data_IF_473458510278
#
_entry.id   IF_473458510278
#
_cell.length_a   1.000
_cell.length_b   1.000
_cell.length_c   1.000
_cell.angle_alpha   90.00
_cell.angle_beta   90.00
_cell.angle_gamma   90.00
#
_symmetry.space_group_name_H-M   'P 1'
#
loop_
_entity.id
_entity.type
_entity.pdbx_description
1 polymer ?
#
# COMPACT_ATOMS: atom_id res chain seq x y z
N UNK A 1 -9.13 -2.89 11.05
CA UNK A 1 -9.32 -4.00 10.05
C UNK A 1 -8.66 -5.35 10.54
N UNK A 2 -6.91 -5.04 10.07
CA UNK A 2 -6.08 -5.38 10.38
C UNK A 2 -6.35 -6.84 11.35
N UNK A 3 -6.10 -6.21 12.79
CA UNK A 3 -6.08 -7.13 13.86
C UNK A 3 -7.21 -7.50 14.87
N UNK A 4 -8.22 -6.91 14.75
CA UNK A 4 -10.00 -7.51 15.36
C UNK A 4 -10.17 -8.58 14.60
N UNK A 5 -10.85 -9.61 15.29
CA UNK A 5 -11.60 -10.61 14.55
C UNK A 5 -12.86 -10.97 15.14
N UNK A 6 -13.77 -9.24 15.65
CA UNK A 6 -14.79 -8.87 16.22
C UNK A 6 -15.53 -8.71 14.95
N UNK A 7 -16.29 -9.66 14.60
CA UNK A 7 -17.56 -9.18 13.16
C UNK A 7 -18.26 -8.49 13.35
N UNK A 8 -18.82 -7.76 14.34
CA UNK A 8 -19.30 -6.10 14.33
C UNK A 8 -18.78 -4.92 14.26
N UNK A 9 -17.44 -5.52 15.38
CA UNK A 9 -16.40 -4.66 15.16
C UNK A 9 -16.40 -3.99 14.18
N UNK A 10 -15.18 -4.73 13.62
CA UNK A 10 -15.03 -4.76 11.61
C UNK A 10 -16.32 -4.32 10.91
N UNK A 11 -17.44 -4.44 11.21
CA UNK A 11 -18.81 -4.01 10.24
C UNK A 11 -18.72 -2.44 10.75
N UNK A 12 -18.51 -2.25 12.30
CA UNK A 12 -18.82 -1.03 12.46
C UNK A 12 -17.79 0.06 11.71
N UNK A 13 -16.32 -0.74 11.77
CA UNK A 13 -14.92 0.13 11.34
C UNK A 13 -15.24 0.83 9.70
N UNK A 14 -15.79 -0.59 9.04
CA UNK A 14 -16.05 -0.51 7.44
C UNK A 14 -16.88 0.48 6.98
N UNK A 15 -18.24 0.39 7.70
CA UNK A 15 -19.52 1.13 6.95
C UNK A 15 -18.98 2.54 7.68
N UNK A 16 -18.63 2.60 8.95
CA UNK A 16 -18.09 3.84 9.63
C UNK A 16 -17.31 4.70 8.54
N UNK A 17 -16.47 4.07 8.04
CA UNK A 17 -15.24 4.75 6.73
C UNK A 17 -15.92 4.85 5.80
N UNK A 18 -16.92 3.78 5.06
CA UNK A 18 -17.64 4.07 4.04
C UNK A 18 -18.36 5.23 3.58
N UNK A 19 -19.13 5.42 4.98
CA UNK A 19 -20.19 6.44 5.16
C UNK A 19 -19.20 8.73 5.28
N UNK A 20 -18.10 8.22 5.25
CA UNK A 20 -17.19 9.13 4.60
C UNK A 20 -16.99 9.34 3.39
N UNK A 21 -17.30 8.40 2.38
CA UNK A 21 -16.98 8.75 1.36
C UNK A 21 -18.22 9.23 0.54
N UNK A 22 -19.83 8.72 0.99
CA UNK A 22 -21.22 8.90 0.94
C UNK A 22 -21.64 10.47 0.12
N UNK A 23 -20.97 11.41 1.44
CA UNK A 23 -20.43 13.48 0.55
C UNK A 23 -20.09 13.44 -0.53
N UNK A 24 -18.82 12.45 -1.07
CA UNK A 24 -18.27 12.73 -2.24
C UNK A 24 -18.72 12.77 -3.43
N UNK A 25 -20.27 11.49 -3.22
CA UNK A 25 -20.97 11.48 -4.95
C UNK A 25 -20.87 12.52 -5.60
N UNK A 26 -21.82 13.91 -5.54
CA UNK A 26 -21.76 14.92 -6.73
C UNK A 26 -21.01 16.03 -6.71
N UNK A 27 -19.85 15.74 -6.02
CA UNK A 27 -18.25 16.33 -5.95
C UNK A 27 -17.75 15.35 -7.42
N UNK A 28 -17.28 13.60 -7.24
CA UNK A 28 -17.39 12.95 -7.80
C UNK A 28 -17.42 12.69 -9.41
N UNK A 29 -19.49 13.10 -9.41
CA UNK A 29 -19.64 13.10 -10.57
C UNK A 29 -19.55 14.30 -11.46
N UNK A 30 -19.48 14.88 -10.58
CA UNK A 30 -18.95 17.26 -11.58
C UNK A 30 -17.35 16.45 -12.18
N UNK A 31 -16.66 15.56 -11.13
CA UNK A 31 -15.19 15.52 -11.78
C UNK A 31 -15.32 14.79 -12.75
N UNK A 32 -15.98 13.91 -12.84
CA UNK A 32 -15.99 13.01 -14.15
C UNK A 32 -16.44 13.44 -15.16
N UNK A 33 -17.39 14.00 -15.20
CA UNK A 33 -17.69 15.49 -15.90
C UNK A 33 -16.92 16.42 -16.85
N UNK A 34 -16.09 17.14 -16.00
CA UNK A 34 -15.12 17.79 -16.31
C UNK A 34 -14.03 17.45 -16.91
N UNK A 35 -13.29 16.21 -16.03
CA UNK A 35 -11.98 15.34 -16.83
C UNK A 35 -12.69 14.51 -18.29
N UNK A 36 -13.77 14.56 -18.95
CA UNK A 36 -14.33 14.18 -20.34
C UNK A 36 -14.51 15.09 -20.58
N UNK A 37 -15.10 16.43 -20.77
CA UNK A 37 -14.11 17.28 -21.05
C UNK A 37 -13.36 17.99 -21.95
N UNK A 38 -12.27 17.54 -20.78
CA UNK A 38 -10.60 17.70 -21.26
C UNK A 38 -10.23 16.42 -22.18
N UNK A 39 -10.43 15.77 -21.75
CA UNK A 39 -9.93 14.19 -22.99
C UNK A 39 -10.72 14.22 -23.64
N UNK A 40 -11.96 14.84 -24.24
CA UNK A 40 -12.33 15.28 -25.41
C UNK A 40 -11.62 16.39 -26.71
N UNK A 41 -11.45 17.63 -25.54
CA UNK A 41 -10.73 18.25 -26.14
C UNK A 41 -8.88 17.69 -26.86
N UNK A 42 -8.82 17.19 -26.35
CA UNK A 42 -7.11 16.13 -26.25
C UNK A 42 -7.87 15.50 -27.73
N UNK A 43 -8.76 14.82 -28.33
CA UNK A 43 -9.34 14.18 -28.98
C UNK A 43 -9.68 12.36 -28.53
N UNK A 44 -9.64 12.43 -27.50
CA UNK A 44 -10.01 11.13 -26.70
C UNK A 44 -11.45 10.95 -27.03
N UNK A 45 -12.23 9.70 -26.56
CA UNK A 45 -13.31 9.87 -26.46
C UNK A 45 -14.31 10.00 -25.02
N UNK A 46 -13.54 9.52 -24.12
CA UNK A 46 -13.56 9.68 -22.52
C UNK A 46 -11.85 9.58 -22.09
N UNK A 47 -12.21 10.00 -20.27
CA UNK A 47 -11.40 9.67 -19.69
C UNK A 47 -10.45 8.73 -19.43
N UNK A 48 -11.15 7.55 -19.89
CA UNK A 48 -10.70 6.03 -19.55
C UNK A 48 -9.93 5.88 -20.65
N UNK A 49 -9.84 6.64 -22.19
CA UNK A 49 -9.58 6.66 -23.46
C UNK A 49 -8.06 6.79 -23.22
N UNK A 50 -8.24 8.05 -22.44
CA UNK A 50 -7.17 8.75 -22.56
C UNK A 50 -6.17 8.17 -20.97
N UNK A 51 -6.48 7.64 -20.02
CA UNK A 51 -5.35 6.93 -19.40
C UNK A 51 -4.76 5.51 -19.91
N UNK A 52 -5.65 5.05 -20.60
CA UNK A 52 -5.11 3.83 -21.74
C UNK A 52 -4.35 4.01 -22.50
N UNK A 53 -4.39 5.46 -23.07
CA UNK A 53 -3.03 5.62 -24.20
C UNK A 53 -1.69 5.99 -23.81
N UNK A 54 -1.34 5.61 -22.47
CA UNK A 54 -0.15 5.81 -21.81
C UNK A 54 0.41 3.99 -21.46
N UNK A 55 -0.27 3.34 -22.53
CA UNK A 55 0.38 1.88 -23.10
C UNK A 55 0.83 1.50 -24.26
N UNK A 56 0.91 2.56 -24.99
CA UNK A 56 1.08 2.33 -26.54
C UNK A 56 0.09 1.22 -27.01
N UNK A 57 -0.82 0.78 -26.95
CA UNK A 57 -2.37 -0.15 -27.38
C UNK A 57 -3.29 0.89 -27.47
N UNK A 58 -4.08 0.52 -28.49
CA UNK A 58 -5.52 0.74 -28.74
C UNK A 58 -6.15 0.52 -27.43
N UNK A 59 -7.15 1.10 -27.40
CA UNK A 59 -8.21 0.89 -26.11
C UNK A 59 -8.93 -0.65 -26.12
N UNK A 60 -8.99 -1.23 -27.42
CA UNK A 60 -9.50 -2.55 -27.67
C UNK A 60 -8.49 -3.61 -27.36
N UNK A 61 -7.07 -3.39 -27.78
CA UNK A 61 -5.89 -4.30 -27.68
C UNK A 61 -5.57 -4.26 -26.16
N UNK A 62 -5.70 -3.07 -25.62
CA UNK A 62 -5.55 -2.76 -23.61
C UNK A 62 -6.34 -4.05 -23.32
N UNK A 63 -7.83 -3.52 -23.39
CA UNK A 63 -9.34 -4.52 -22.59
C UNK A 63 -8.51 -5.85 -23.10
N UNK A 64 -8.58 -6.37 -24.34
CA UNK A 64 -7.93 -7.80 -25.06
C UNK A 64 -7.02 -8.31 -23.98
N UNK A 65 -5.71 -7.42 -23.56
CA UNK A 65 -5.02 -8.11 -23.09
C UNK A 65 -5.11 -8.16 -21.42
N UNK A 66 -5.81 -7.26 -20.95
CA UNK A 66 -6.43 -7.11 -19.72
C UNK A 66 -7.47 -8.57 -19.49
N UNK A 67 -8.62 -8.78 -19.88
CA UNK A 67 -9.49 -10.00 -20.05
C UNK A 67 -8.61 -11.03 -20.00
N UNK A 68 -7.63 -11.74 -21.19
CA UNK A 68 -6.55 -12.62 -21.47
C UNK A 68 -5.84 -12.84 -20.34
N UNK A 69 -5.51 -11.70 -19.45
CA UNK A 69 -4.41 -12.24 -18.38
C UNK A 69 -5.53 -12.25 -17.08
N UNK A 70 -6.67 -11.73 -17.04
CA UNK A 70 -7.71 -11.71 -15.95
C UNK A 70 -8.22 -13.46 -16.46
N UNK A 71 -8.26 -13.75 -17.63
CA UNK A 71 -8.65 -15.38 -17.82
C UNK A 71 -7.50 -16.42 -17.59
N UNK A 72 -6.54 -16.11 -17.34
CA UNK A 72 -5.34 -16.73 -17.07
C UNK A 72 -4.92 -17.36 -15.35
N UNK A 73 -5.72 -15.99 -15.00
CA UNK A 73 -5.93 -15.87 -13.16
C UNK A 73 -6.78 -16.36 -12.17
N UNK A 74 -7.98 -15.96 -13.14
CA UNK A 74 -9.19 -16.44 -12.41
C UNK A 74 -9.51 -17.53 -11.71
N UNK A 75 -8.90 -18.86 -12.16
CA UNK A 75 -8.91 -20.37 -11.82
C UNK A 75 -8.47 -20.32 -10.52
N UNK A 76 -7.06 -19.54 -10.64
CA UNK A 76 -6.46 -19.21 -8.90
C UNK A 76 -7.20 -18.95 -8.01
N UNK A 77 -7.54 -17.81 -8.24
CA UNK A 77 -8.77 -16.62 -7.60
C UNK A 77 -9.60 -17.41 -6.52
N UNK A 78 -10.11 -18.52 -8.15
CA UNK A 78 -11.49 -18.72 -7.77
C UNK A 78 -11.47 -20.20 -6.66
N UNK A 79 -10.53 -20.57 -6.83
CA UNK A 79 -10.38 -21.72 -5.85
C UNK A 79 -9.41 -20.88 -4.51
N UNK A 80 -9.19 -19.88 -4.47
CA UNK A 80 -8.19 -19.24 -3.21
C UNK A 80 -9.51 -18.12 -2.49
N UNK A 81 -10.39 -17.89 -3.43
CA UNK A 81 -11.96 -17.21 -3.20
C UNK A 81 -12.64 -18.22 -2.26
N UNK A 82 -12.93 -19.74 -2.61
CA UNK A 82 -13.74 -20.34 -2.50
C UNK A 82 -13.01 -21.44 -0.95
N UNK A 83 -11.74 -21.50 -1.05
CA UNK A 83 -11.27 -21.77 0.43
C UNK A 83 -11.43 -20.79 1.44
N UNK A 84 -10.39 -19.44 1.45
CA UNK A 84 -11.28 -18.88 2.31
C UNK A 84 -12.16 -18.38 2.41
N UNK A 85 -13.31 -18.16 1.68
CA UNK A 85 -14.70 -17.89 2.26
C UNK A 85 -15.25 -19.36 3.05
N UNK A 86 -15.26 -20.40 3.01
CA UNK A 86 -14.95 -21.68 3.88
C UNK A 86 -14.47 -21.29 5.09
N UNK A 87 -13.39 -21.07 5.26
CA UNK A 87 -12.29 -20.96 6.41
C UNK A 87 -12.68 -19.61 7.42
N UNK A 88 -13.47 -18.64 6.62
CA UNK A 88 -14.42 -17.56 7.37
C UNK A 88 -15.39 -17.90 7.38
N UNK A 89 -16.38 -18.67 6.83
CA UNK A 89 -17.83 -19.57 7.07
C UNK A 89 -17.48 -20.46 8.55
N UNK A 90 -16.23 -21.28 8.13
CA UNK A 90 -16.03 -21.97 9.85
C UNK A 90 -15.79 -21.26 10.80
N UNK A 91 -15.08 -20.13 10.98
CA UNK A 91 -14.34 -19.44 11.59
C UNK A 91 -15.76 -18.55 12.45
N UNK A 92 -16.22 -17.94 11.60
CA UNK A 92 -17.38 -16.46 11.91
C UNK A 92 -18.89 -16.98 11.42
N UNK A 93 -18.96 -18.39 11.11
CA UNK A 93 -20.59 -18.68 11.25
C UNK A 93 -21.37 -17.89 10.29
N UNK A 94 -22.78 -17.77 10.48
CA UNK A 94 -23.33 -16.65 10.19
C UNK A 94 -23.34 -14.87 9.82
N UNK A 95 -21.89 -14.49 10.73
CA UNK A 95 -21.45 -13.55 10.29
C UNK A 95 -20.28 -13.47 9.18
N UNK A 96 -19.98 -14.34 8.29
CA UNK A 96 -19.66 -14.71 6.83
C UNK A 96 -20.33 -15.94 6.14
N UNK A 97 -21.42 -16.35 6.44
CA UNK A 97 -22.74 -16.69 5.52
C UNK A 97 -23.53 -16.05 4.75
N UNK A 98 -23.44 -15.97 3.45
CA UNK A 98 -24.10 -15.17 2.59
C UNK A 98 -25.03 -15.70 1.00
N UNK A 99 -26.26 -15.89 1.24
CA UNK A 99 -27.24 -16.20 0.43
C UNK A 99 -26.71 -16.35 -1.22
N UNK A 100 -25.94 -15.15 -1.40
CA UNK A 100 -24.99 -14.95 -2.76
C UNK A 100 -23.65 -15.46 -2.75
N UNK A 101 -23.19 -16.91 -2.06
CA UNK A 101 -22.19 -16.73 -1.93
C UNK A 101 -20.81 -15.91 -2.05
N UNK A 102 -20.88 -14.86 -1.83
CA UNK A 102 -19.88 -14.08 -1.69
C UNK A 102 -19.41 -13.89 -0.30
N UNK A 103 -17.72 -13.07 -0.42
CA UNK A 103 -17.55 -12.89 1.07
C UNK A 103 -18.07 -11.24 1.66
N UNK A 104 -18.38 -11.41 2.88
CA UNK A 104 -18.31 -10.34 3.83
C UNK A 104 -17.08 -9.03 3.53
N UNK A 105 -16.69 -8.31 2.63
CA UNK A 105 -15.46 -7.20 2.76
C UNK A 105 -14.77 -7.11 3.78
N UNK A 106 -15.76 -6.46 4.61
CA UNK A 106 -15.40 -6.33 5.97
C UNK A 106 -14.19 -7.62 6.91
N UNK A 107 -14.44 -8.70 6.27
CA UNK A 107 -13.55 -9.64 6.89
C UNK A 107 -12.55 -10.25 6.15
N UNK A 108 -11.75 -9.55 5.32
CA UNK A 108 -10.68 -9.67 4.79
C UNK A 108 -9.42 -9.07 5.22
N UNK A 109 -9.26 -8.49 6.48
CA UNK A 109 -7.98 -8.01 7.11
C UNK A 109 -7.61 -6.68 6.29
N UNK A 110 -8.36 -6.25 5.36
CA UNK A 110 -7.81 -4.63 4.69
C UNK A 110 -9.40 -3.70 4.27
N UNK A 111 -9.35 -2.99 4.71
CA UNK A 111 -10.37 -1.90 4.46
C UNK A 111 -11.39 -1.94 3.24
N UNK A 112 -10.69 -2.27 2.31
CA UNK A 112 -11.02 -2.00 0.57
C UNK A 112 -10.97 -3.89 0.55
N UNK A 113 -10.75 -4.78 1.22
CA UNK A 113 -10.85 -6.14 0.93
C UNK A 113 -9.06 -5.78 -0.42
N UNK A 114 -8.71 -5.37 -0.68
CA UNK A 114 -7.42 -5.38 -2.20
C UNK A 114 -6.43 -6.65 -1.73
N UNK A 115 -6.24 -6.56 0.23
CA UNK A 115 -4.97 -7.91 0.30
C UNK A 115 -5.47 -8.36 1.23
N UNK A 116 -5.18 -9.61 1.54
CA UNK A 116 -5.70 -10.34 2.54
C UNK A 116 -5.16 -11.11 3.22
N UNK A 117 -3.88 -11.01 3.51
CA UNK A 117 -2.71 -11.14 4.55
C UNK A 117 -2.62 -11.20 5.90
N UNK A 118 -3.29 -10.09 6.18
CA UNK A 118 -3.92 -9.99 7.60
C UNK A 118 -5.37 -10.89 8.25
N UNK A 119 -5.38 -12.04 7.38
CA UNK A 119 -6.57 -13.09 8.13
C UNK A 119 -5.58 -13.98 7.82
N UNK A 120 -4.47 -14.35 7.77
CA UNK A 120 -3.47 -15.65 7.43
C UNK A 120 -3.84 -16.62 8.45
N UNK A 121 -3.94 -15.97 9.97
CA UNK A 121 -4.55 -17.11 11.17
C UNK A 121 -5.43 -17.51 11.02
N UNK A 122 -6.80 -17.28 10.03
CA UNK A 122 -7.72 -17.87 10.16
C UNK A 122 -7.56 -18.68 8.92
N UNK A 123 -6.99 -18.69 7.89
CA UNK A 123 -6.47 -19.62 6.30
C UNK A 123 -5.46 -19.74 6.37
N UNK A 124 -4.80 -20.02 7.48
CA UNK A 124 -3.36 -20.72 7.30
C UNK A 124 -3.90 -22.58 7.02
N UNK A 125 -3.02 -22.95 5.89
CA UNK A 125 -3.10 -24.13 5.05
C UNK A 125 -3.01 -25.43 6.72
N UNK A 126 -4.19 -25.83 6.87
CA UNK A 126 -4.83 -27.17 7.64
C UNK A 126 -4.05 -28.51 7.31
N UNK A 127 -3.25 -28.49 5.91
CA UNK A 127 -2.39 -30.27 5.59
C UNK A 127 -1.11 -29.99 6.75
N UNK A 128 -1.19 -31.10 7.02
CA UNK A 128 -0.08 -31.03 8.21
C UNK A 128 1.14 -30.69 7.65
N UNK A 129 1.38 -30.96 6.32
CA UNK A 129 2.67 -30.87 5.29
C UNK A 129 2.49 -29.45 5.06
N UNK A 130 1.87 -28.86 5.26
CA UNK A 130 2.00 -27.44 4.86
C UNK A 130 2.23 -26.56 6.63
N UNK A 131 0.89 -26.90 7.65
CA UNK A 131 1.20 -26.65 8.33
C UNK A 131 2.22 -26.39 9.63
N UNK A 132 3.04 -27.36 9.19
CA UNK A 132 4.67 -27.43 10.08
C UNK A 132 4.88 -25.99 9.47
N UNK A 133 5.08 -25.37 8.78
CA UNK A 133 5.74 -23.82 8.27
C UNK A 133 4.85 -22.79 9.19
N UNK A 134 5.26 -22.14 9.72
CA UNK A 134 5.26 -20.89 10.62
C UNK A 134 5.49 -19.82 10.01
N UNK A 135 4.48 -18.46 9.87
CA UNK A 135 5.21 -17.27 9.18
C UNK A 135 5.88 -16.94 10.58
N UNK A 136 6.93 -15.91 10.39
CA UNK A 136 7.85 -15.38 11.00
C UNK A 136 6.78 -14.06 11.42
N UNK A 137 7.25 -14.16 12.40
CA UNK A 137 6.50 -12.50 13.34
C UNK A 137 7.69 -11.19 12.44
N UNK A 138 7.34 -10.69 11.53
CA UNK A 138 8.53 -9.56 11.35
C UNK A 138 8.18 -8.02 11.82
N UNK A 139 6.44 -7.94 12.24
CA UNK A 139 6.68 -6.76 13.11
C UNK A 139 7.56 -6.85 14.30
N UNK A 140 7.90 -8.46 14.98
CA UNK A 140 8.43 -8.08 16.14
C UNK A 140 9.90 -8.20 16.00
N UNK A 141 9.78 -8.96 15.29
CA UNK A 141 11.36 -9.15 14.67
C UNK A 141 11.72 -7.63 14.21
N UNK A 142 11.24 -6.96 13.14
CA UNK A 142 11.81 -5.23 13.01
C UNK A 142 11.79 -4.70 14.43
N UNK A 143 10.84 -4.68 15.33
CA UNK A 143 10.74 -4.12 16.59
C UNK A 143 12.12 -4.20 17.39
N UNK A 144 12.17 -5.39 17.39
CA UNK A 144 13.86 -6.39 18.18
C UNK A 144 15.21 -5.80 17.46
N UNK A 145 14.97 -5.84 16.03
CA UNK A 145 16.56 -5.24 15.43
C UNK A 145 16.19 -3.58 15.59
N UNK A 146 15.41 -2.56 15.02
CA UNK A 146 15.39 -1.68 15.64
C UNK A 146 15.79 -1.08 16.66
N UNK A 147 15.09 -1.63 18.10
CA UNK A 147 15.60 -1.47 18.90
C UNK A 147 16.99 -1.61 19.45
N UNK A 148 17.55 -3.10 18.81
CA UNK A 148 18.87 -3.02 19.52
C UNK A 148 19.49 -1.92 18.50
N UNK A 149 19.54 -1.57 17.71
CA UNK A 149 20.78 -0.54 16.71
C UNK A 149 20.20 1.10 17.06
N UNK A 150 19.23 1.29 17.11
CA UNK A 150 18.49 2.81 18.17
C UNK A 150 17.95 2.58 18.85
N UNK A 151 18.59 3.12 20.24
CA UNK A 151 17.88 3.17 21.42
C UNK A 151 17.00 4.25 21.47
N UNK A 152 16.81 5.31 20.59
CA UNK A 152 15.64 6.66 20.15
C UNK A 152 14.53 6.25 19.63
N UNK A 153 15.20 4.78 19.17
CA UNK A 153 13.86 3.74 18.26
C UNK A 153 13.07 3.01 19.53
N UNK A 154 14.08 2.49 19.98
CA UNK A 154 13.57 1.72 20.75
C UNK A 154 12.06 1.83 22.01
N UNK A 155 12.25 3.68 22.43
CA UNK A 155 11.51 4.48 23.25
C UNK A 155 9.38 3.93 22.49
N UNK A 156 9.65 3.70 21.28
CA UNK A 156 8.27 4.05 20.43
C UNK A 156 7.63 2.47 20.24
N UNK A 157 8.59 1.61 20.87
CA UNK A 157 8.03 0.40 21.45
C UNK A 157 7.63 -0.09 22.31
N UNK A 158 8.18 0.82 23.48
CA UNK A 158 8.14 0.52 25.38
C UNK A 158 6.17 0.71 25.64
N UNK A 159 5.87 -0.34 25.96
CA UNK A 159 3.73 -0.23 25.89
C UNK A 159 3.10 0.98 27.25
N UNK A 160 4.19 1.80 27.74
CA UNK A 160 3.53 2.65 28.61
C UNK A 160 4.27 4.03 27.71
N UNK A 161 4.89 4.19 26.56
CA UNK A 161 5.25 5.51 26.10
C UNK A 161 3.93 6.31 25.35
N UNK A 162 3.98 7.47 26.05
CA UNK A 162 3.17 8.52 25.58
C UNK A 162 3.77 8.86 23.93
N UNK A 163 3.42 8.23 23.01
CA UNK A 163 3.66 8.56 21.29
C UNK A 163 3.31 10.06 21.17
N UNK A 164 2.77 11.04 22.18
CA UNK A 164 2.00 12.14 21.48
C UNK A 164 2.83 13.43 22.06
N UNK A 165 3.94 13.09 22.80
CA UNK A 165 4.95 13.96 23.62
C UNK A 165 6.08 13.94 22.33
N UNK A 166 6.60 15.42 22.59
CA UNK A 166 7.64 15.04 21.51
C UNK A 166 9.44 14.58 21.40
N UNK A 167 9.17 13.70 22.63
CA UNK A 167 9.84 12.67 22.72
C UNK A 167 9.36 11.14 22.15
N UNK A 168 8.38 11.29 22.64
CA UNK A 168 7.18 10.06 21.48
C UNK A 168 7.52 9.58 20.07
N UNK A 169 7.27 11.19 19.87
CA UNK A 169 7.24 11.90 18.51
C UNK A 169 8.61 11.33 17.22
N UNK A 170 9.63 12.21 18.51
CA UNK A 170 11.19 11.67 18.00
C UNK A 170 11.27 10.46 17.79
N UNK A 171 10.79 9.15 18.98
CA UNK A 171 10.74 8.30 18.30
C UNK A 171 9.99 7.19 17.35
N UNK A 172 8.70 7.96 17.29
CA UNK A 172 8.34 7.25 15.66
C UNK A 172 9.32 7.77 14.72
N UNK A 173 9.96 9.15 14.78
CA UNK A 173 10.45 9.13 13.62
C UNK A 173 11.72 8.20 13.56
N UNK A 174 12.31 7.97 14.51
CA UNK A 174 13.68 7.25 14.56
C UNK A 174 13.27 5.87 13.95
N UNK A 175 12.26 5.34 14.74
CA UNK A 175 11.83 4.23 14.21
C UNK A 175 11.11 4.12 12.63
N UNK A 176 10.34 5.24 11.82
CA UNK A 176 10.13 5.38 10.72
C UNK A 176 11.02 5.68 9.77
N UNK A 177 12.35 6.46 10.12
CA UNK A 177 13.48 6.11 9.45
C UNK A 177 14.34 4.47 9.49
N UNK A 178 14.69 3.98 10.88
CA UNK A 178 14.83 2.94 10.50
C UNK A 178 14.11 1.85 9.22
N UNK A 179 12.97 1.41 9.11
CA UNK A 179 12.04 1.22 8.26
C UNK A 179 12.94 1.52 7.25
N UNK A 180 12.87 2.57 7.09
CA UNK A 180 13.74 3.19 5.21
C UNK A 180 14.85 2.93 5.08
N UNK A 181 15.83 2.79 6.16
CA UNK A 181 16.87 2.92 5.94
C UNK A 181 17.30 1.04 5.31
N UNK A 182 15.95 -0.14 5.87
CA UNK A 182 16.14 -1.03 5.66
C UNK A 182 15.65 -1.07 4.10
N UNK A 183 14.94 -0.33 3.63
CA UNK A 183 14.86 -0.90 1.95
C UNK A 183 15.86 0.02 1.54
N UNK A 184 16.70 1.69 1.81
CA UNK A 184 18.19 2.08 1.31
C UNK A 184 19.03 0.83 1.34
N UNK A 185 19.04 -0.06 2.23
CA UNK A 185 20.11 -0.80 2.09
C UNK A 185 19.75 -2.18 1.42
N UNK A 186 18.80 -2.08 0.83
CA UNK A 186 18.11 -3.31 -0.10
C UNK A 186 18.64 -3.31 -1.48
N UNK A 187 18.62 -2.08 -1.80
CA UNK A 187 19.00 -0.54 -3.16
C UNK A 187 20.48 -0.75 -3.31
N UNK A 188 21.09 -0.12 -2.33
CA UNK A 188 22.63 -0.25 -2.14
C UNK A 188 23.10 -1.25 -2.52
N UNK A 189 22.27 -2.81 -1.80
CA UNK A 189 23.61 -4.14 -1.68
C UNK A 189 23.46 -4.84 -3.31
N UNK A 190 22.56 -3.71 -4.11
CA UNK A 190 22.50 -4.07 -5.49
C UNK A 190 23.34 -2.89 -6.66
N UNK A 191 23.93 -2.34 -5.88
CA UNK A 191 24.75 -1.20 -6.57
C UNK A 191 24.12 0.10 -6.48
N UNK A 192 23.02 0.29 -6.23
CA UNK A 192 22.41 1.84 -6.59
C UNK A 192 23.18 2.58 -5.27
N UNK A 193 23.23 3.43 -5.79
CA UNK A 193 23.87 4.98 -4.73
C UNK A 193 23.07 5.40 -3.33
N UNK A 194 23.25 5.61 -2.72
CA UNK A 194 22.47 5.87 -1.11
C UNK A 194 22.00 7.21 -1.64
N UNK A 195 20.67 7.57 -1.06
CA UNK A 195 19.32 8.21 -0.66
C UNK A 195 20.62 9.63 -0.03
N UNK A 196 20.45 10.67 -0.74
CA UNK A 196 20.96 12.20 -0.81
C UNK A 196 20.37 12.10 0.69
N UNK A 197 21.29 13.56 2.03
CA UNK A 197 21.24 13.95 2.63
C UNK A 197 19.59 14.50 2.79
N UNK A 198 19.51 15.31 2.02
CA UNK A 198 18.02 15.99 1.84
C UNK A 198 16.49 15.21 1.53
N UNK A 199 17.06 13.97 1.24
CA UNK A 199 15.60 13.15 1.66
C UNK A 199 15.50 12.57 3.11
N UNK A 200 16.53 12.58 3.82
CA UNK A 200 16.15 12.38 5.11
C UNK A 200 16.25 14.13 5.83
N UNK A 201 16.35 14.69 5.31
CA UNK A 201 15.89 16.02 5.78
C UNK A 201 14.45 16.41 5.40
N UNK A 202 13.89 16.03 4.03
CA UNK A 202 12.68 16.76 4.11
C UNK A 202 12.02 16.19 3.78
N UNK A 203 11.92 14.61 3.82
CA UNK A 203 11.17 13.69 3.73
C UNK A 203 9.98 13.81 4.96
N UNK A 204 8.53 13.11 4.77
CA UNK A 204 8.00 12.81 5.78
C UNK A 204 7.41 11.25 6.43
N UNK A 205 8.08 10.91 7.23
CA UNK A 205 8.60 9.70 7.58
C UNK A 205 6.98 9.14 8.62
N UNK A 206 6.40 9.95 9.29
CA UNK A 206 5.71 9.77 10.15
C UNK A 206 4.22 10.79 10.04
N UNK A 207 3.27 10.60 10.75
CA UNK A 207 2.42 11.84 10.67
C UNK A 207 2.54 12.72 11.91
N UNK A 208 2.63 14.00 11.41
CA UNK A 208 3.16 14.71 11.91
C UNK A 208 1.80 15.43 12.96
N UNK A 209 2.04 16.12 14.42
CA UNK A 209 1.08 16.42 15.13
C UNK A 209 0.84 17.96 14.97
N UNK A 210 1.33 18.55 14.30
CA UNK A 210 1.05 20.34 14.60
C UNK A 210 0.22 20.50 12.74
N UNK A 211 -0.15 19.48 12.12
CA UNK A 211 -1.02 19.48 10.93
C UNK A 211 -1.31 18.39 10.61
N UNK A 212 -2.65 18.85 9.70
CA UNK A 212 -3.75 17.09 9.09
C UNK A 212 -2.59 17.34 7.80
N UNK A 213 -2.40 15.90 7.28
CA UNK A 213 -1.63 15.18 5.90
C UNK A 213 -2.21 14.10 5.56
N UNK A 214 -2.24 14.11 4.02
CA UNK A 214 -1.89 12.71 3.37
C UNK A 214 -1.37 11.48 3.77
N UNK A 215 -1.50 10.49 4.51
CA UNK A 215 -0.88 9.74 5.04
C UNK A 215 -0.52 8.31 3.95
N UNK A 216 -1.64 8.40 2.96
CA UNK A 216 -1.42 7.82 1.42
C UNK A 216 0.38 7.88 1.25
N UNK A 217 0.66 6.55 1.24
CA UNK A 217 2.33 6.42 0.97
C UNK A 217 2.34 7.44 -0.92
N UNK A 218 4.11 7.85 -0.77
CA UNK A 218 3.75 8.46 -2.19
C UNK A 218 5.56 8.68 -2.17
N UNK A 219 6.31 8.37 -3.01
CA UNK A 219 7.28 9.03 -3.43
C UNK A 219 7.34 10.21 -4.81
N UNK A 220 8.34 11.09 -3.97
CA UNK A 220 8.38 12.47 -4.90
C UNK A 220 9.49 12.40 -5.30
N UNK A 221 9.48 13.29 -6.94
CA UNK A 221 10.89 13.62 -7.36
C UNK A 221 10.37 15.25 -7.49
N UNK A 222 11.10 16.32 -7.08
CA UNK A 222 10.43 17.42 -6.92
C UNK A 222 11.35 18.66 -8.19
N UNK A 223 12.82 18.15 -8.28
CA UNK A 223 13.35 18.87 -9.19
C UNK A 223 13.75 18.16 -10.09
N UNK A 224 13.50 17.12 -10.15
CA UNK A 224 13.72 15.90 -11.95
C UNK A 224 15.19 15.55 -11.45
N UNK A 225 15.84 15.72 -10.80
CA UNK A 225 17.09 15.67 -10.57
C UNK A 225 18.25 14.75 -9.46
N UNK A 226 17.44 15.34 -8.45
CA UNK A 226 18.35 14.72 -7.29
C UNK A 226 16.96 15.06 -5.55
N UNK A 227 16.41 16.00 -5.62
CA UNK A 227 15.32 16.29 -4.68
C UNK A 227 14.37 15.09 -4.48
N UNK A 228 15.06 13.73 -4.01
CA UNK A 228 13.72 12.80 -3.88
C UNK A 228 13.37 12.91 -2.08
N UNK A 229 12.06 12.40 -2.21
CA UNK A 229 11.42 12.46 -0.96
C UNK A 229 10.35 11.48 -0.53
N UNK A 230 10.16 11.03 0.38
CA UNK A 230 8.87 9.84 0.75
C UNK A 230 7.96 10.86 1.60
N UNK A 231 6.23 10.31 1.49
CA UNK A 231 5.48 10.86 2.14
C UNK A 231 4.45 9.84 2.86
N UNK A 232 4.98 9.21 3.67
CA UNK A 232 4.24 7.96 4.07
C UNK A 232 4.04 8.32 6.01
N UNK A 233 3.23 7.77 6.57
CA UNK A 233 2.64 7.81 7.88
C UNK A 233 3.53 6.52 8.04
N UNK A 234 4.44 6.24 8.28
CA UNK A 234 5.25 4.57 8.82
C UNK A 234 4.76 4.20 9.98
N UNK A 235 4.46 3.02 9.90
CA UNK A 235 4.36 2.20 11.33
C UNK A 235 5.43 0.92 11.32
N UNK A 236 5.42 1.14 12.53
CA UNK A 236 6.73 -0.42 12.16
C UNK A 236 6.06 -1.81 12.34
N UNK A 237 5.46 -2.61 11.03
CA UNK A 237 5.12 -3.71 10.63
C UNK A 237 5.66 -4.07 9.41
N UNK A 238 5.00 -5.11 8.77
CA UNK A 238 4.83 -5.84 7.85
C UNK A 238 4.42 -5.43 6.52
N UNK A 239 3.27 -4.53 6.50
CA UNK A 239 2.99 -4.05 5.62
C UNK A 239 3.39 -2.62 5.24
N UNK A 240 3.74 -1.98 5.98
CA UNK A 240 4.90 -0.99 5.88
C UNK A 240 6.29 -0.98 5.37
N UNK A 241 6.77 -2.41 6.05
CA UNK A 241 8.10 -3.04 5.43
C UNK A 241 8.11 -3.16 4.13
N UNK A 242 7.40 -3.69 3.53
CA UNK A 242 6.69 -4.27 1.80
C UNK A 242 6.35 -2.58 1.37
N UNK A 243 5.55 -1.76 1.97
CA UNK A 243 5.23 -0.56 1.31
C UNK A 243 6.90 0.60 1.37
N UNK A 244 7.47 0.81 2.02
CA UNK A 244 8.84 0.93 2.21
C UNK A 244 9.52 0.67 0.73
N UNK A 245 9.97 -0.67 0.83
CA UNK A 245 10.59 -1.13 -0.30
C UNK A 245 9.99 -0.50 -1.67
N UNK A 246 8.33 -0.11 -1.98
CA UNK A 246 7.36 0.23 -2.94
C UNK A 246 7.74 1.30 -3.35
N UNK A 247 7.76 2.50 -2.29
CA UNK A 247 8.01 3.98 -2.82
C UNK A 247 9.44 4.38 -2.81
N UNK A 248 9.98 3.48 -2.21
CA UNK A 248 12.01 3.72 -2.54
C UNK A 248 12.01 2.87 -4.10
N UNK A 249 11.66 2.01 -4.39
CA UNK A 249 11.48 1.46 -5.55
C UNK A 249 11.36 2.55 -6.82
N UNK A 250 10.00 3.65 -6.48
CA UNK A 250 10.06 4.62 -7.26
C UNK A 250 11.54 5.71 -6.95
N UNK A 251 11.75 6.07 -5.98
CA UNK A 251 12.71 7.25 -5.63
C UNK A 251 14.25 6.58 -6.60
N UNK A 252 14.54 5.44 -6.16
CA UNK A 252 15.48 5.16 -7.32
C UNK A 252 14.83 5.02 -8.69
N UNK A 253 14.10 4.77 -8.83
CA UNK A 253 13.79 4.63 -10.52
C UNK A 253 13.46 5.97 -11.39
N UNK A 254 13.39 7.02 -10.41
CA UNK A 254 13.30 8.43 -10.60
C UNK A 254 14.56 9.06 -11.03
N UNK A 255 15.72 8.51 -9.88
CA UNK A 255 17.49 9.11 -9.69
C UNK A 255 17.62 8.19 -11.42
N UNK A 256 17.14 7.08 -11.73
CA UNK A 256 17.85 6.58 -12.92
C UNK A 256 17.87 7.24 -14.26
N UNK A 257 16.16 7.65 -14.30
CA UNK A 257 16.20 8.47 -15.11
C UNK A 257 16.19 9.64 -15.39
N UNK A 258 17.03 10.59 -14.12
CA UNK A 258 17.02 11.95 -14.05
C UNK A 258 17.92 12.32 -15.35
N UNK A 259 18.90 11.85 -15.77
CA UNK A 259 19.92 12.36 -16.78
C UNK A 259 19.40 12.56 -18.85
N UNK A 260 17.60 11.43 -18.57
CA UNK A 260 17.06 11.60 -19.60
C UNK A 260 16.76 13.34 -20.17
N UNK A 261 15.86 13.47 -21.14
CA UNK A 261 15.11 14.52 -21.73
C UNK A 261 14.15 14.54 -20.70
N UNK A 262 13.63 15.98 -20.35
CA UNK A 262 12.72 16.35 -19.43
C UNK A 262 11.30 15.21 -19.63
N UNK A 263 11.19 15.45 -21.12
CA UNK A 263 9.86 14.58 -21.50
C UNK A 263 9.71 13.10 -21.61
N UNK A 264 10.90 12.31 -21.42
CA UNK A 264 11.30 10.99 -21.27
C UNK A 264 11.65 10.68 -19.61
N UNK A 265 11.72 11.72 -18.82
CA UNK A 265 11.69 11.69 -17.46
C UNK A 265 10.62 10.50 -16.80
N UNK A 266 10.03 9.64 -17.22
CA UNK A 266 9.08 8.89 -16.42
C UNK A 266 9.32 7.64 -16.52
N UNK A 267 8.27 6.56 -15.84
CA UNK A 267 8.06 4.80 -16.68
C UNK A 267 8.07 4.65 -18.03
N UNK A 268 8.48 3.36 -18.25
CA UNK A 268 8.21 2.82 -19.81
C UNK A 268 6.34 3.39 -19.93
N UNK A 269 5.72 2.86 -18.90
CA UNK A 269 4.21 3.16 -18.74
C UNK A 269 4.09 2.75 -16.90
N UNK A 270 3.02 3.44 -16.79
CA UNK A 270 2.78 3.18 -15.21
C UNK A 270 2.89 1.94 -14.60
N UNK A 271 2.71 0.65 -15.16
CA UNK A 271 3.23 -0.51 -14.49
C UNK A 271 4.22 -0.71 -13.92
N UNK A 272 5.40 -0.69 -14.92
CA UNK A 272 6.90 -0.25 -14.65
C UNK A 272 7.40 0.58 -13.58
N UNK A 273 6.51 1.43 -12.89
CA UNK A 273 6.45 2.49 -12.29
C UNK A 273 6.31 1.40 -10.64
N UNK A 274 5.33 0.85 -10.93
CA UNK A 274 4.87 0.37 -9.58
C UNK A 274 4.98 -1.44 -9.11
N UNK A 275 5.84 -1.78 -9.76
CA UNK A 275 6.36 -3.16 -10.30
C UNK A 275 7.57 -3.66 -9.22
#
# INVERSE_FOLDING_TARGET
>A
MAKSRDPEELKKIWVGWHDTGAPMRQKYTRFIELQNIGAKELGYKDTGELWRAGYDMTPAEFSAELERAWTQLQPLYDELFTYVRTRLIAKYGKAAERADGKIPAQLLGNMWAQEWGNIYDIVAPTDPKLAQYKPVNLEETLKKQIAAKDPAAAVAFASNTDLTTDAGQAAKTAAGKAMVHYGESFFTSLGFPALPATFWERSQFIHPRDRDVVCHASAWDLDSVDDLRVKMCIEVNDDYFTTVHHELGHNFYQRAYNKQPFLFRGGANDGFHEA
#
